data_IF_184303950922
#
_entry.id   IF_184303950922
#
_cell.length_a   1.000
_cell.length_b   1.000
_cell.length_c   1.000
_cell.angle_alpha   90.00
_cell.angle_beta   90.00
_cell.angle_gamma   90.00
#
_symmetry.space_group_name_H-M   'P 1'
#
loop_
_entity.id
_entity.type
_entity.pdbx_description
1 polymer ?
#
# COMPACT_ATOMS: atom_id res chain seq x y z
N UNK A 1 -7.07 17.21 1.54
CA UNK A 1 -6.68 17.66 0.03
C UNK A 1 -7.37 15.72 -1.02
N UNK A 2 -8.67 16.08 -1.52
CA UNK A 2 -9.30 14.76 -1.73
C UNK A 2 -9.59 14.82 -3.08
N UNK A 3 -8.91 14.10 -3.97
CA UNK A 3 -9.89 14.41 -5.37
C UNK A 3 -9.16 15.50 -5.94
N UNK A 4 -8.35 16.30 -6.25
CA UNK A 4 -7.82 17.87 -6.83
C UNK A 4 -6.65 17.81 -5.91
N UNK A 5 -5.24 17.17 -5.96
CA UNK A 5 -4.23 17.45 -6.02
C UNK A 5 -3.89 16.92 -7.59
N UNK A 6 -4.58 16.09 -7.89
CA UNK A 6 -4.42 15.24 -9.32
C UNK A 6 -4.85 16.41 -10.38
N UNK A 7 -5.40 17.12 -10.32
CA UNK A 7 -6.25 18.01 -11.51
C UNK A 7 -5.42 19.11 -11.18
N UNK A 8 -4.48 19.89 -10.49
CA UNK A 8 -3.43 20.57 -10.07
C UNK A 8 -2.32 20.82 -11.39
N UNK A 9 -1.57 21.80 -12.19
CA UNK A 9 -0.40 21.79 -12.89
C UNK A 9 -0.80 20.92 -13.71
N UNK A 10 -1.95 20.84 -14.96
CA UNK A 10 -1.76 20.28 -15.65
C UNK A 10 -0.83 19.97 -16.69
N UNK A 11 -0.36 21.49 -17.15
CA UNK A 11 0.37 21.48 -18.41
C UNK A 11 2.32 22.10 -17.95
N UNK A 12 1.87 21.25 -16.61
CA UNK A 12 3.61 21.93 -15.58
C UNK A 12 4.44 20.42 -16.28
N UNK A 13 5.81 21.30 -16.94
CA UNK A 13 6.49 20.06 -17.44
C UNK A 13 6.59 18.70 -16.49
N UNK A 14 6.68 18.81 -15.04
CA UNK A 14 6.90 17.84 -14.02
C UNK A 14 5.62 18.26 -12.91
N UNK A 15 4.17 17.55 -13.49
CA UNK A 15 2.86 18.02 -12.78
C UNK A 15 3.29 17.83 -11.09
N UNK A 16 3.53 16.09 -10.85
CA UNK A 16 4.21 15.55 -9.71
C UNK A 16 5.19 16.27 -8.93
N UNK A 17 6.37 16.86 -9.19
CA UNK A 17 6.96 17.58 -8.86
C UNK A 17 6.59 19.23 -8.35
N UNK A 18 5.72 19.75 -9.26
CA UNK A 18 4.73 21.37 -8.39
C UNK A 18 3.53 20.53 -7.74
N UNK A 19 3.28 19.80 -8.02
CA UNK A 19 2.28 19.35 -6.75
C UNK A 19 2.61 19.18 -5.41
N UNK A 20 4.24 18.04 -5.42
CA UNK A 20 5.00 18.06 -4.02
C UNK A 20 5.26 19.10 -3.76
N UNK A 21 5.51 20.70 -4.63
CA UNK A 21 6.19 21.64 -3.86
C UNK A 21 4.64 22.51 -3.16
N UNK A 22 3.39 22.39 -3.65
CA UNK A 22 2.75 23.05 -3.10
C UNK A 22 2.04 22.12 -1.91
N UNK A 23 2.22 20.87 -1.61
CA UNK A 23 2.00 20.45 -0.51
C UNK A 23 3.53 20.67 0.34
N UNK A 24 4.54 20.31 -0.37
CA UNK A 24 5.96 21.05 0.79
C UNK A 24 5.47 22.43 1.43
N UNK A 25 5.26 23.13 0.85
CA UNK A 25 4.60 24.61 1.28
C UNK A 25 3.64 24.56 2.73
N UNK A 26 2.94 23.44 2.62
CA UNK A 26 1.99 23.22 3.84
C UNK A 26 2.27 22.74 5.25
N UNK A 27 3.26 21.79 4.51
CA UNK A 27 3.94 21.16 5.70
C UNK A 27 4.56 22.22 7.51
N UNK A 28 5.26 23.12 6.86
CA UNK A 28 5.42 24.25 8.12
C UNK A 28 4.22 24.39 8.98
N UNK A 29 3.07 24.55 8.66
CA UNK A 29 1.75 25.10 9.36
C UNK A 29 1.20 23.74 9.67
N UNK A 30 1.66 22.89 10.23
CA UNK A 30 1.10 21.43 10.62
C UNK A 30 1.46 21.95 12.14
N UNK A 31 0.21 21.43 12.80
CA UNK A 31 0.26 21.21 14.72
C UNK A 31 1.24 20.57 14.85
N UNK A 32 1.87 20.25 15.96
CA UNK A 32 3.04 19.16 16.16
C UNK A 32 2.28 17.97 16.01
N UNK A 33 0.79 17.45 15.91
CA UNK A 33 0.57 15.93 15.79
C UNK A 33 -0.74 16.34 14.88
N UNK A 34 -0.66 17.52 13.52
CA UNK A 34 -1.01 17.54 12.64
C UNK A 34 -0.96 16.70 11.54
N UNK A 35 -1.73 16.08 10.52
CA UNK A 35 -1.26 15.40 9.65
C UNK A 35 -2.09 16.09 8.19
N UNK A 36 -1.13 16.25 7.05
CA UNK A 36 -2.09 16.42 5.54
C UNK A 36 -2.18 15.08 5.18
N UNK A 37 -3.29 14.74 4.68
CA UNK A 37 -3.98 13.89 4.14
C UNK A 37 -4.82 14.35 2.88
N UNK A 38 -4.11 13.08 2.07
CA UNK A 38 -3.90 13.52 0.64
C UNK A 38 -4.64 12.36 -0.17
N UNK A 39 -6.14 12.26 -0.71
CA UNK A 39 -6.32 10.97 -1.00
C UNK A 39 -6.39 11.63 -2.73
N UNK A 40 -6.46 10.41 -3.92
CA UNK A 40 -6.92 10.33 -4.89
C UNK A 40 -7.72 9.30 -5.38
N UNK A 41 -7.97 9.25 -6.62
CA UNK A 41 -8.37 7.82 -7.13
C UNK A 41 -7.75 7.12 -7.54
N UNK A 42 -7.95 5.67 -7.17
CA UNK A 42 -6.71 4.32 -7.35
C UNK A 42 -6.83 4.10 -9.32
N UNK A 43 -7.47 4.98 -10.17
CA UNK A 43 -6.49 4.83 -11.25
C UNK A 43 -5.05 5.15 -11.30
N UNK A 44 -4.70 4.03 -12.35
CA UNK A 44 -2.91 4.19 -12.60
C UNK A 44 -2.37 4.93 -12.87
N UNK A 45 -3.07 6.26 -13.71
CA UNK A 45 -2.38 7.22 -13.67
C UNK A 45 -2.27 8.45 -12.61
N UNK A 46 -3.60 8.39 -11.76
CA UNK A 46 -3.59 9.16 -10.41
C UNK A 46 -2.74 8.60 -9.52
N UNK A 47 -2.95 7.55 -9.40
CA UNK A 47 -2.32 7.01 -8.23
C UNK A 47 -0.62 6.65 -8.50
N UNK A 48 0.04 6.73 -9.47
CA UNK A 48 1.31 6.57 -9.71
C UNK A 48 1.89 8.38 -9.69
N UNK A 49 1.27 9.10 -10.39
CA UNK A 49 1.60 10.21 -9.85
C UNK A 49 1.72 10.51 -8.35
N UNK A 50 0.54 10.59 -7.67
CA UNK A 50 0.65 10.76 -6.29
C UNK A 50 2.21 9.77 -5.32
N UNK A 51 2.46 8.08 -6.08
CA UNK A 51 3.33 7.97 -5.95
C UNK A 51 5.10 9.11 -6.02
N UNK A 52 4.80 9.72 -7.32
CA UNK A 52 5.69 10.25 -8.03
C UNK A 52 5.42 11.64 -6.98
N UNK A 53 4.69 12.47 -6.45
CA UNK A 53 4.42 13.55 -5.23
C UNK A 53 5.07 13.24 -4.25
N UNK A 54 5.20 11.62 -3.14
CA UNK A 54 5.69 11.46 -2.29
C UNK A 54 6.86 11.45 -2.52
N UNK A 55 7.24 10.52 -3.81
CA UNK A 55 8.59 10.49 -3.51
C UNK A 55 9.78 11.74 -3.95
N UNK A 56 9.33 12.80 -4.52
CA UNK A 56 9.42 14.27 -4.47
C UNK A 56 9.95 14.81 -2.78
N UNK A 57 8.53 14.88 -2.74
CA UNK A 57 8.12 14.84 -1.20
C UNK A 57 9.54 14.44 -0.41
N UNK A 58 9.38 13.27 -0.35
CA UNK A 58 10.92 12.58 0.41
C UNK A 58 12.21 13.07 0.26
N UNK A 59 12.40 13.37 -0.98
CA UNK A 59 13.68 14.41 -1.31
C UNK A 59 14.20 14.94 -0.65
N UNK A 60 13.15 15.99 -0.30
CA UNK A 60 13.23 17.42 0.50
C UNK A 60 13.54 17.21 1.91
N UNK A 61 13.11 16.01 3.12
CA UNK A 61 13.54 15.11 4.03
C UNK A 61 12.49 16.22 4.77
N UNK A 62 11.51 17.12 4.29
CA UNK A 62 10.41 18.20 5.45
C UNK A 62 9.37 17.35 5.88
N UNK A 63 9.75 16.18 5.81
CA UNK A 63 8.27 15.40 6.48
C UNK A 63 8.19 13.92 6.61
N UNK A 64 7.84 12.95 7.20
CA UNK A 64 7.35 11.38 7.53
C UNK A 64 6.54 10.98 6.77
N UNK A 65 6.47 10.07 5.89
CA UNK A 65 5.27 9.48 5.41
C UNK A 65 4.77 8.43 6.66
N UNK A 66 3.71 8.57 7.57
CA UNK A 66 2.75 8.39 8.39
C UNK A 66 2.12 6.78 7.90
N UNK A 67 2.06 6.79 6.90
CA UNK A 67 0.96 5.98 6.14
C UNK A 67 0.26 6.12 4.98
N UNK A 68 0.08 5.63 3.62
CA UNK A 68 0.12 3.59 3.65
C UNK A 68 1.71 3.32 3.39
N UNK A 69 2.82 3.93 3.00
CA UNK A 69 3.96 3.25 2.87
C UNK A 69 5.03 2.85 4.02
N UNK A 70 5.15 1.85 5.09
CA UNK A 70 6.31 1.50 5.74
C UNK A 70 7.72 1.36 5.72
N UNK A 71 7.88 2.85 4.68
CA UNK A 71 9.59 3.23 4.45
C UNK A 71 9.03 4.49 4.03
N UNK A 72 10.99 4.73 3.83
CA UNK A 72 10.82 6.32 3.05
C UNK A 72 11.97 6.29 1.56
N UNK A 73 12.61 5.17 1.26
CA UNK A 73 12.85 4.45 0.22
C UNK A 73 11.84 5.00 -1.24
N UNK A 74 12.36 5.11 -2.62
CA UNK A 74 11.52 5.03 -3.57
C UNK A 74 10.63 4.10 -3.74
N UNK A 75 9.76 4.44 -4.50
CA UNK A 75 7.87 3.64 -4.24
C UNK A 75 8.37 2.13 -5.34
N UNK A 76 8.90 0.98 -4.98
CA UNK A 76 8.53 -0.13 -5.40
C UNK A 76 7.16 -0.32 -6.39
N UNK A 77 6.26 0.37 -6.02
CA UNK A 77 5.12 0.28 -7.21
C UNK A 77 5.72 0.62 -9.03
N UNK A 78 6.27 1.94 -8.32
CA UNK A 78 6.82 2.37 -9.96
C UNK A 78 7.92 1.56 -10.93
N UNK A 79 8.48 0.91 -10.11
CA UNK A 79 9.19 0.54 -10.62
C UNK A 79 8.88 -0.32 -11.82
N UNK A 80 7.66 -0.63 -12.04
CA UNK A 80 7.19 -1.42 -13.84
C UNK A 80 6.05 -0.22 -13.64
N UNK A 81 5.67 -0.58 -14.91
CA UNK A 81 4.93 0.92 -15.47
C UNK A 81 3.81 0.79 -15.45
N UNK A 82 3.15 -0.93 -15.25
CA UNK A 82 1.82 -1.64 -15.17
C UNK A 82 1.13 -1.73 -13.75
N UNK A 83 2.04 -1.23 -13.05
CA UNK A 83 1.92 -1.47 -11.33
C UNK A 83 1.60 0.10 -10.65
N UNK A 84 0.37 -0.26 -9.80
CA UNK A 84 0.40 0.58 -8.32
C UNK A 84 -0.37 0.49 -7.33
N UNK A 85 0.55 1.05 -6.52
CA UNK A 85 -0.42 0.93 -4.77
C UNK A 85 -1.85 1.77 -4.74
N UNK A 86 -2.74 0.97 -4.30
CA UNK A 86 -3.92 1.50 -4.06
C UNK A 86 -4.26 1.24 -2.54
N UNK A 87 -5.67 1.64 -1.96
CA UNK A 87 -6.39 0.77 -0.65
C UNK A 87 -7.61 0.59 -1.28
N UNK A 88 -8.13 -0.14 -0.64
CA UNK A 88 -9.64 -0.54 -0.90
C UNK A 88 -10.36 -0.94 0.25
N UNK A 89 -11.58 -0.13 0.50
CA UNK A 89 -12.55 -0.20 1.61
C UNK A 89 -13.79 -0.58 1.78
N UNK A 90 -14.67 -1.74 2.28
CA UNK A 90 -15.53 -1.84 2.10
C UNK A 90 -17.00 -0.62 2.04
N UNK A 91 -17.57 -0.33 0.94
CA UNK A 91 -18.64 0.90 0.71
C UNK A 91 -19.97 -0.17 1.26
N UNK A 92 -21.00 1.46 2.29
CA UNK A 92 -21.73 0.86 1.83
C UNK A 92 -22.73 1.70 0.88
N UNK A 93 -23.14 1.22 -0.35
CA UNK A 93 -23.95 1.42 -1.16
C UNK A 93 -25.09 2.56 -1.15
N UNK A 94 -25.58 3.64 -1.38
CA UNK A 94 -26.90 4.03 -0.74
C UNK A 94 -27.94 3.51 -1.68
N UNK A 95 -28.88 3.24 -1.13
CA UNK A 95 -30.13 2.69 -2.07
C UNK A 95 -29.59 3.10 -3.60
N UNK A 96 -29.99 4.49 -3.66
CA UNK A 96 -29.87 4.94 -5.01
C UNK A 96 -29.14 4.81 -5.70
N UNK A 97 -28.03 4.34 -5.74
CA UNK A 97 -26.62 4.23 -6.48
C UNK A 97 -26.94 2.78 -6.62
N UNK A 98 -26.95 2.16 -5.72
CA UNK A 98 -27.36 0.27 -5.73
C UNK A 98 -28.01 -0.18 -6.67
N UNK A 99 -29.57 0.67 -6.97
CA UNK A 99 -30.38 0.85 -7.85
C UNK A 99 -30.23 1.03 -9.51
N UNK A 100 -29.33 1.71 -9.97
CA UNK A 100 -28.49 2.12 -10.83
C UNK A 100 -27.47 1.20 -10.97
N UNK A 101 -26.23 0.90 -9.92
CA UNK A 101 -25.57 -0.21 -10.20
C UNK A 101 -26.24 -1.36 -11.23
N UNK A 102 -27.22 -1.33 -10.37
CA UNK A 102 -28.36 -3.25 -10.89
C UNK A 102 -28.84 -2.97 -12.48
N UNK A 103 -29.18 -1.73 -12.89
CA UNK A 103 -29.75 -1.36 -14.01
C UNK A 103 -28.60 -1.39 -15.44
N UNK A 104 -27.06 -0.70 -14.71
CA UNK A 104 -25.95 -0.88 -15.58
C UNK A 104 -25.20 -2.04 -15.26
N UNK A 105 -25.38 -2.90 -14.40
CA UNK A 105 -24.60 -4.27 -14.28
C UNK A 105 -23.44 -4.00 -13.92
N UNK A 106 -23.15 -3.05 -12.72
CA UNK A 106 -21.48 -2.62 -12.16
C UNK A 106 -21.84 -3.12 -10.99
N UNK A 107 -20.94 -3.45 -10.23
CA UNK A 107 -20.26 -4.46 -8.97
C UNK A 107 -20.01 -3.29 -8.17
N UNK A 108 -19.92 -2.79 -7.31
CA UNK A 108 -19.01 -1.64 -6.40
C UNK A 108 -19.60 -1.66 -4.93
N UNK A 109 -18.53 -2.73 -4.27
CA UNK A 109 -18.75 -3.41 -3.18
C UNK A 109 -17.91 -2.51 -2.40
N UNK A 110 -16.88 -1.85 -2.87
CA UNK A 110 -15.72 -1.17 -2.36
C UNK A 110 -15.36 -0.01 -2.40
N UNK A 111 -14.70 1.61 -2.23
CA UNK A 111 -14.36 2.30 -2.99
C UNK A 111 -12.54 2.10 -2.86
N UNK A 112 -11.97 2.03 -3.84
CA UNK A 112 -10.92 2.15 -4.52
C UNK A 112 -10.00 3.84 -4.54
N UNK A 113 -9.32 3.77 -3.70
CA UNK A 113 -8.17 5.23 -3.93
C UNK A 113 -6.97 5.25 -3.35
N UNK A 114 -6.08 6.01 -3.97
CA UNK A 114 -4.86 5.63 -3.29
C UNK A 114 -4.42 6.95 -2.44
N UNK A 115 -3.49 6.56 -1.48
CA UNK A 115 -3.24 7.77 -0.18
C UNK A 115 -2.28 8.27 0.32
N UNK A 116 -2.16 9.51 0.84
CA UNK A 116 -1.04 9.40 2.06
C UNK A 116 -1.07 10.37 2.90
N UNK A 117 -0.71 9.86 4.06
CA UNK A 117 -0.59 11.00 5.63
C UNK A 117 0.71 10.97 5.57
N UNK A 118 0.87 12.39 5.54
CA UNK A 118 2.37 12.93 5.93
C UNK A 118 2.26 14.07 6.83
N UNK A 119 3.67 13.64 8.37
CA UNK A 119 3.78 14.29 9.44
C UNK A 119 4.93 15.14 9.36
N UNK A 120 5.10 15.82 10.25
CA UNK A 120 6.46 16.71 10.70
C UNK A 120 7.25 15.89 11.87
N UNK A 121 6.75 15.30 12.73
CA UNK A 121 6.64 14.68 14.14
C UNK A 121 7.57 13.27 13.94
N UNK A 122 8.16 12.77 12.67
CA UNK A 122 8.49 11.35 13.06
C UNK A 122 7.96 10.44 13.24
N UNK A 123 6.54 10.25 13.07
CA UNK A 123 5.56 9.19 13.78
C UNK A 123 5.45 8.39 12.22
N UNK A 124 5.26 7.30 12.42
CA UNK A 124 4.53 6.47 11.92
C UNK A 124 3.41 5.40 12.22
N UNK A 125 2.69 4.57 11.41
CA UNK A 125 1.42 4.18 11.52
C UNK A 125 1.74 2.70 12.55
N UNK A 126 3.20 2.37 12.66
CA UNK A 126 3.28 1.10 13.09
C UNK A 126 4.89 1.56 13.12
N UNK A 127 5.68 0.86 14.10
CA UNK A 127 7.28 0.82 13.85
C UNK A 127 8.08 0.20 12.58
N UNK A 128 8.52 0.78 11.81
CA UNK A 128 9.38 0.08 10.60
C UNK A 128 10.25 -0.64 10.95
N UNK A 129 10.19 -1.96 9.96
CA UNK A 129 10.71 -3.26 10.61
C UNK A 129 10.92 -4.06 8.79
N UNK A 130 12.10 -4.58 8.75
CA UNK A 130 12.32 -5.44 7.52
C UNK A 130 11.09 -6.53 7.61
N UNK A 131 10.76 -7.16 8.84
CA UNK A 131 9.70 -8.22 9.08
C UNK A 131 8.25 -7.31 9.23
N UNK A 132 8.21 -6.04 8.94
CA UNK A 132 6.77 -5.76 9.04
C UNK A 132 6.99 -5.19 7.37
N UNK A 133 5.48 -5.66 7.37
CA UNK A 133 5.16 -5.07 5.83
C UNK A 133 3.57 -5.29 6.07
N UNK A 134 3.49 -4.13 5.04
CA UNK A 134 1.66 -3.70 4.43
C UNK A 134 1.19 -4.92 3.34
N UNK A 135 0.16 -5.11 3.14
CA UNK A 135 -0.64 -5.93 2.00
C UNK A 135 -1.08 -5.25 1.19
N UNK A 136 -1.09 -5.69 -0.02
CA UNK A 136 -0.93 -4.49 -0.84
C UNK A 136 -1.55 -5.51 -2.41
N UNK A 137 -2.04 -6.55 -2.07
CA UNK A 137 -3.12 -6.97 -3.08
C UNK A 137 -4.17 -7.70 -1.90
N UNK A 138 -5.11 -8.31 -2.80
CA UNK A 138 -5.99 -9.55 -2.28
C UNK A 138 -5.45 -10.58 -2.02
N UNK A 139 -5.63 -11.69 -1.09
CA UNK A 139 -5.31 -12.50 -0.81
C UNK A 139 -5.61 -13.13 -2.18
N UNK A 140 -4.79 -13.66 -2.44
CA UNK A 140 -5.36 -14.82 -4.28
C UNK A 140 -5.01 -16.38 -3.19
N UNK A 141 -5.94 -17.34 -3.21
CA UNK A 141 -6.23 -18.58 -3.32
C UNK A 141 -5.92 -19.47 -4.67
N UNK A 142 -5.25 -19.91 -4.27
CA UNK A 142 -4.39 -20.75 -5.98
C UNK A 142 -4.70 -22.60 -5.19
N UNK A 143 -4.14 -23.48 -5.96
CA UNK A 143 -4.61 -25.04 -5.65
C UNK A 143 -3.05 -25.43 -4.62
N UNK A 144 -3.58 -25.54 -3.34
CA UNK A 144 -2.21 -26.09 -2.53
C UNK A 144 -1.85 -24.49 -1.81
N UNK A 145 -2.03 -23.23 -1.93
CA UNK A 145 -1.58 -22.51 -1.49
C UNK A 145 -2.35 -21.15 -1.56
N UNK A 146 -1.78 -20.11 -0.66
CA UNK A 146 -2.33 -18.77 -0.45
C UNK A 146 -1.26 -17.99 -0.89
N UNK A 147 -0.90 -16.78 -1.63
CA UNK A 147 -0.66 -15.78 -1.95
C UNK A 147 -0.83 -14.19 -1.82
N UNK A 148 0.11 -13.28 -1.38
CA UNK A 148 -0.29 -11.78 -1.64
C UNK A 148 0.88 -11.18 -2.10
N UNK A 149 0.90 -9.91 -2.62
CA UNK A 149 2.09 -8.63 -2.61
C UNK A 149 2.09 -8.13 -1.41
N UNK A 150 2.90 -7.82 -0.82
CA UNK A 150 3.55 -7.47 0.49
C UNK A 150 4.34 -6.17 0.48
N UNK A 151 4.00 -5.07 0.41
CA UNK A 151 5.35 -3.49 0.54
C UNK A 151 5.92 -3.76 1.86
N UNK A 152 7.38 -3.59 1.96
CA UNK A 152 8.02 -2.48 2.74
C UNK A 152 9.39 -2.23 2.64
N UNK A 153 10.33 -1.71 3.08
CA UNK A 153 11.77 -1.37 2.61
C UNK A 153 12.45 -2.40 2.19
N UNK A 154 12.31 -3.10 1.97
CA UNK A 154 13.23 -4.16 1.08
C UNK A 154 12.36 -4.63 0.42
N UNK A 155 11.13 -3.90 -0.42
CA UNK A 155 10.83 -4.01 -1.92
C UNK A 155 9.05 -4.34 -1.82
N UNK A 156 8.45 -4.84 -3.06
CA UNK A 156 6.92 -5.57 -3.07
C UNK A 156 7.36 -6.65 -3.38
N UNK A 157 7.59 -7.66 -2.51
CA UNK A 157 8.06 -8.99 -2.81
C UNK A 157 6.22 -9.68 -3.26
N UNK A 158 6.08 -11.00 -3.72
CA UNK A 158 4.73 -12.18 -3.28
C UNK A 158 5.14 -12.87 -2.61
N UNK A 159 4.84 -13.54 -1.56
CA UNK A 159 4.76 -13.87 -0.27
C UNK A 159 3.57 -14.90 0.25
N UNK A 160 4.01 -16.16 0.40
CA UNK A 160 2.64 -16.90 0.25
C UNK A 160 2.71 -18.64 1.17
N UNK A 161 1.88 -19.02 1.73
CA UNK A 161 1.95 -19.62 2.48
C UNK A 161 1.50 -21.68 1.75
N UNK A 162 1.99 -22.18 1.57
CA UNK A 162 0.98 -23.72 1.04
C UNK A 162 0.10 -24.01 1.88
N UNK A 163 -0.81 -25.11 1.88
CA UNK A 163 -1.54 -25.25 2.57
C UNK A 163 -0.93 -26.21 3.71
N UNK A 164 -0.18 -27.00 3.13
CA UNK A 164 0.44 -28.23 4.14
C UNK A 164 1.20 -27.86 5.03
N UNK A 165 1.57 -26.11 4.94
CA UNK A 165 2.90 -25.69 5.83
C UNK A 165 1.80 -24.83 6.74
N UNK A 166 0.28 -24.46 7.15
CA UNK A 166 -0.42 -24.57 8.19
C UNK A 166 -0.16 -24.58 9.43
N UNK A 167 -0.28 -23.75 10.24
CA UNK A 167 0.17 -23.93 11.71
C UNK A 167 -0.63 -23.18 12.72
N UNK A 168 -0.48 -23.30 14.15
CA UNK A 168 -0.96 -22.40 15.02
C UNK A 168 0.32 -21.29 14.78
N UNK A 169 1.53 -21.19 14.38
CA UNK A 169 2.50 -19.98 14.37
C UNK A 169 2.03 -19.18 13.13
N UNK A 170 1.04 -19.50 12.11
CA UNK A 170 0.61 -18.67 10.80
C UNK A 170 -0.94 -18.75 10.73
N UNK A 171 -1.35 -18.57 11.71
CA UNK A 171 -3.05 -18.66 10.83
C UNK A 171 -3.27 -17.64 10.35
N UNK A 172 -2.78 -16.29 11.04
CA UNK A 172 -2.67 -14.85 10.62
C UNK A 172 -2.90 -14.81 8.86
N UNK A 173 -2.09 -15.57 8.42
CA UNK A 173 -2.54 -16.09 6.82
C UNK A 173 -3.43 -16.04 6.21
N UNK A 174 -4.54 -16.80 7.07
CA UNK A 174 -5.80 -16.91 6.43
C UNK A 174 -6.73 -15.21 6.53
N UNK A 175 -6.79 -14.37 7.35
CA UNK A 175 -7.35 -13.01 7.11
C UNK A 175 -6.26 -11.86 6.66
N UNK A 176 -5.70 -12.23 5.95
CA UNK A 176 -4.80 -11.29 5.31
C UNK A 176 -5.87 -10.24 4.37
N UNK A 177 -5.80 -9.06 3.91
CA UNK A 177 -6.94 -8.30 3.24
C UNK A 177 -6.12 -7.49 3.15
N UNK A 178 -6.14 -6.79 1.65
CA UNK A 178 -5.67 -5.48 1.34
C UNK A 178 -5.26 -4.38 2.23
N UNK A 179 -4.42 -3.69 2.50
CA UNK A 179 -4.14 -2.51 3.60
C UNK A 179 -3.60 -3.15 5.04
N UNK A 180 -4.25 -4.40 5.43
CA UNK A 180 -3.43 -5.15 6.37
C UNK A 180 -1.87 -4.68 7.01
N UNK A 181 -1.50 -4.51 7.92
CA UNK A 181 -0.49 -4.34 8.32
C UNK A 181 0.46 -5.86 9.43
N UNK A 182 1.19 -6.41 8.90
CA UNK A 182 1.59 -7.87 9.45
C UNK A 182 2.41 -8.09 9.05
N UNK A 183 2.94 -8.63 10.58
CA UNK A 183 4.53 -9.17 10.76
C UNK A 183 5.09 -10.22 10.77
N UNK A 184 6.10 -10.92 10.01
CA UNK A 184 6.31 -12.43 9.19
C UNK A 184 7.60 -12.62 9.88
N UNK A 185 8.33 -13.60 10.81
CA UNK A 185 9.06 -13.24 11.20
C UNK A 185 10.41 -13.38 10.76
N UNK A 186 9.79 -14.66 9.49
CA UNK A 186 10.92 -15.06 8.78
C UNK A 186 9.87 -15.31 7.03
N UNK A 187 10.89 -14.95 6.25
CA UNK A 187 10.67 -15.69 5.14
C UNK A 187 11.39 -16.24 4.14
N UNK A 188 10.92 -18.09 3.91
CA UNK A 188 12.39 -18.35 3.01
C UNK A 188 12.11 -18.18 1.51
N UNK A 189 13.16 -18.16 1.19
CA UNK A 189 13.21 -18.18 -0.64
C UNK A 189 14.09 -19.67 -1.49
N UNK A 190 13.50 -20.51 -1.96
CA UNK A 190 13.73 -21.34 -2.39
C UNK A 190 14.66 -20.72 -3.61
N UNK A 191 15.80 -21.95 -3.43
CA UNK A 191 16.95 -21.50 -4.81
C UNK A 191 17.12 -22.80 -5.60
N UNK A 192 16.95 -23.05 -6.84
CA UNK A 192 17.11 -24.12 -7.49
C UNK A 192 18.57 -23.54 -8.99
N UNK A 193 19.72 -24.25 -9.01
CA UNK A 193 20.55 -24.33 -9.82
C UNK A 193 21.02 -22.27 -10.23
N UNK A 194 21.14 -22.16 -9.23
CA UNK A 194 21.65 -20.36 -8.82
C UNK A 194 20.19 -19.76 -9.06
N UNK A 195 19.21 -20.07 -8.99
CA UNK A 195 18.19 -19.08 -9.60
C UNK A 195 17.05 -19.08 -7.98
N UNK A 196 16.79 -17.78 -7.58
CA UNK A 196 15.61 -17.62 -6.36
C UNK A 196 14.41 -17.34 -7.22
N UNK A 197 13.64 -18.19 -5.98
CA UNK A 197 12.39 -18.26 -6.72
C UNK A 197 11.85 -16.80 -6.58
N UNK A 198 11.16 -16.11 -7.17
CA UNK A 198 10.13 -15.08 -7.10
C UNK A 198 9.19 -14.76 -5.63
N UNK A 199 8.74 -15.80 -5.57
CA UNK A 199 8.15 -16.02 -4.22
C UNK A 199 8.50 -16.39 -3.23
N UNK A 200 8.29 -15.68 -1.95
CA UNK A 200 9.15 -15.53 -0.93
C UNK A 200 7.40 -16.56 0.19
N UNK A 201 8.34 -17.77 0.89
CA UNK A 201 7.33 -18.71 1.41
C UNK A 201 7.53 -19.04 2.86
N UNK A 202 6.47 -18.82 3.83
CA UNK A 202 6.26 -19.04 5.10
C UNK A 202 6.34 -20.63 5.54
N UNK A 203 7.15 -20.50 6.04
CA UNK A 203 7.04 -22.46 6.61
C UNK A 203 6.57 -22.35 8.01
N UNK A 204 6.17 -23.25 8.39
CA UNK A 204 5.21 -24.43 9.17
C UNK A 204 5.23 -23.85 10.54
N UNK A 205 6.90 -23.18 10.77
CA UNK A 205 7.36 -22.81 12.46
C UNK A 205 7.70 -21.30 12.58
N UNK A 206 7.12 -20.54 11.38
CA UNK A 206 7.31 -18.88 10.95
C UNK A 206 6.36 -18.48 11.66
N UNK A 207 6.37 -17.34 12.74
CA UNK A 207 5.63 -16.68 13.32
C UNK A 207 4.85 -15.37 11.92
N UNK A 208 3.15 -15.72 12.10
CA UNK A 208 2.62 -14.63 11.38
C UNK A 208 1.26 -14.18 12.57
N UNK A 209 1.53 -12.89 12.66
CA UNK A 209 0.50 -11.84 13.27
C UNK A 209 0.13 -10.78 12.28
N UNK A 210 -0.88 -9.96 12.22
CA UNK A 210 -1.78 -8.86 11.62
C UNK A 210 -1.12 -7.79 12.96
N UNK A 211 -0.20 -6.99 12.61
CA UNK A 211 -0.18 -5.88 14.01
C UNK A 211 -1.41 -4.71 13.59
N UNK A 212 -2.14 -4.37 12.68
CA UNK A 212 -2.94 -3.95 12.24
C UNK A 212 -4.15 -4.54 11.54
N UNK A 213 -5.39 -4.53 11.86
CA UNK A 213 -6.22 -5.34 10.14
C UNK A 213 -6.92 -3.92 9.10
N UNK A 214 -6.01 -2.99 9.29
CA UNK A 214 -6.63 -1.44 8.86
C UNK A 214 -7.36 -1.64 7.81
#
# INVERSE_FOLDING_TARGET
MANCLNESFPTAADPPAERAAVVGQLLPFLAPHGTIMIVEPALRQTARALHQVRNHLLKQGLCTVYSPCLHEKACPALDHPDDWCHEERPWQTPPAIAALDRDVGFIKDALKFSYLLLRTDGRTIVQRSPQTFRVVSELRELKGEKRAWLCNETGRPEVGRLDRKASSHNTAVDSWHRGAIVQIERIVRKERDGKVSPVGRIESDAAVQIVRPV
#
